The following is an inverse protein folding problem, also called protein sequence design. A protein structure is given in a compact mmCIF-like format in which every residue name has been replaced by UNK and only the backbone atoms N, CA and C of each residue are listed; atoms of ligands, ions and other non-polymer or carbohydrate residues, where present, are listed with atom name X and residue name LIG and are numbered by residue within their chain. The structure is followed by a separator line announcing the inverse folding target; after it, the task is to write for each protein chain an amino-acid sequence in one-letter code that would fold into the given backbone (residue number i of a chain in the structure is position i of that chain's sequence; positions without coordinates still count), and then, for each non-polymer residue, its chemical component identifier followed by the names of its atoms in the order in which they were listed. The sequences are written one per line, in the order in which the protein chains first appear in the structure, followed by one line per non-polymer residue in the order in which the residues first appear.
data_IF_705640184802
#
_entry.id   IF_705640184802
#
_cell.length_a   1.000
_cell.length_b   1.000
_cell.length_c   1.000
_cell.angle_alpha   90.00
_cell.angle_beta   90.00
_cell.angle_gamma   90.00
#
_symmetry.space_group_name_H-M   'P 1'
#
loop_
_entity.id
_entity.type
_entity.pdbx_description
1 polymer ?
#
# COMPACT_ATOMS: atom_id res chain seq x y z
N UNK A 1 24.29 -18.53 4.65
CA UNK A 1 25.44 -18.94 5.58
C UNK A 1 24.46 -20.51 5.90
N UNK A 2 23.47 -20.43 4.82
CA UNK A 2 22.43 -21.90 5.44
C UNK A 2 23.13 -22.83 4.07
N UNK A 3 24.06 -23.73 4.67
CA UNK A 3 24.02 -24.95 3.77
C UNK A 3 23.05 -25.54 2.71
N UNK A 4 21.64 -25.32 3.26
CA UNK A 4 20.93 -26.27 2.36
C UNK A 4 20.46 -25.06 1.14
N UNK A 5 20.37 -23.84 1.40
CA UNK A 5 20.22 -22.51 0.58
C UNK A 5 21.04 -22.67 -0.57
N UNK A 6 22.28 -22.69 -0.29
CA UNK A 6 23.48 -22.91 -0.77
C UNK A 6 23.45 -23.94 -1.83
N UNK A 7 23.15 -25.38 -1.71
CA UNK A 7 22.70 -26.48 -2.24
C UNK A 7 22.00 -25.84 -3.58
N UNK A 8 20.59 -25.61 -3.07
CA UNK A 8 19.65 -24.85 -4.13
C UNK A 8 20.54 -23.36 -4.70
N UNK A 9 20.97 -23.17 -4.60
CA UNK A 9 21.81 -21.75 -5.23
C UNK A 9 22.52 -22.65 -6.79
N UNK A 10 23.79 -23.95 -6.10
CA UNK A 10 24.18 -24.64 -6.80
C UNK A 10 23.54 -25.10 -7.85
N UNK A 11 22.47 -26.46 -7.34
CA UNK A 11 21.57 -27.21 -8.34
C UNK A 11 20.77 -26.25 -9.11
N UNK A 12 20.07 -25.12 -9.03
CA UNK A 12 19.65 -24.43 -9.88
C UNK A 12 20.57 -23.31 -10.47
N UNK A 13 21.11 -23.47 -10.32
CA UNK A 13 22.18 -22.59 -11.38
C UNK A 13 22.07 -21.18 -11.11
N UNK A 14 21.74 -20.90 -9.78
CA UNK A 14 21.66 -19.03 -9.46
C UNK A 14 22.84 -18.55 -9.03
N UNK A 15 22.63 -17.41 -9.33
CA UNK A 15 24.27 -16.52 -9.05
C UNK A 15 24.94 -16.10 -7.61
N UNK A 16 23.29 -15.67 -6.99
CA UNK A 16 23.74 -15.40 -5.51
C UNK A 16 22.03 -15.72 -4.50
N UNK A 17 21.85 -15.18 -3.66
CA UNK A 17 20.61 -15.06 -3.17
C UNK A 17 19.52 -14.23 -3.40
N UNK A 18 19.80 -13.38 -4.26
CA UNK A 18 18.63 -12.07 -4.86
C UNK A 18 17.64 -13.24 -5.71
N UNK A 19 18.87 -13.83 -6.86
CA UNK A 19 18.42 -15.29 -7.57
C UNK A 19 17.66 -16.23 -6.88
N UNK A 20 18.07 -16.75 -5.56
CA UNK A 20 17.44 -17.96 -4.99
C UNK A 20 15.81 -17.25 -4.17
N UNK A 21 15.68 -16.25 -3.93
CA UNK A 21 14.71 -15.65 -4.30
C UNK A 21 13.41 -15.25 -4.69
N UNK A 22 14.28 -14.68 -6.06
CA UNK A 22 13.17 -15.17 -7.27
C UNK A 22 13.23 -16.29 -7.70
N UNK A 23 13.72 -17.05 -7.58
CA UNK A 23 13.57 -18.49 -7.93
C UNK A 23 12.33 -19.49 -7.04
N UNK A 24 12.86 -18.87 -5.75
CA UNK A 24 11.52 -19.43 -4.77
C UNK A 24 9.91 -18.69 -5.06
N UNK A 25 10.13 -17.90 -5.66
CA UNK A 25 8.78 -16.82 -5.72
C UNK A 25 8.48 -17.26 -6.98
N UNK A 26 9.00 -17.70 -8.43
CA UNK A 26 8.38 -18.20 -9.42
C UNK A 26 7.84 -19.92 -8.99
N UNK A 27 8.26 -20.32 -7.89
CA UNK A 27 7.92 -21.84 -7.92
C UNK A 27 6.53 -21.26 -6.75
N UNK A 28 6.22 -20.43 -5.95
CA UNK A 28 4.97 -20.52 -5.28
C UNK A 28 3.87 -19.45 -6.46
N UNK A 29 4.45 -18.94 -7.85
CA UNK A 29 3.48 -18.28 -8.90
C UNK A 29 2.78 -19.69 -9.03
N UNK A 30 3.68 -20.71 -9.87
CA UNK A 30 3.61 -21.67 -10.62
C UNK A 30 2.00 -22.40 -9.97
N UNK A 31 2.72 -22.67 -8.30
CA UNK A 31 1.97 -23.20 -7.67
C UNK A 31 0.48 -22.55 -7.54
N UNK A 32 0.37 -21.21 -6.93
CA UNK A 32 -1.04 -20.50 -7.22
C UNK A 32 -1.43 -20.53 -8.52
N UNK A 33 -1.00 -20.28 -9.81
CA UNK A 33 -1.68 -20.11 -10.78
C UNK A 33 -1.94 -21.58 -11.47
N UNK A 34 -1.61 -23.03 -11.03
CA UNK A 34 -2.25 -23.91 -11.16
C UNK A 34 -3.45 -24.19 -10.54
N UNK A 35 -3.68 -23.68 -9.02
CA UNK A 35 -5.23 -23.13 -8.89
C UNK A 35 -5.73 -22.67 -9.24
N UNK A 36 -5.84 -21.44 -10.30
CA UNK A 36 -6.46 -20.33 -11.16
C UNK A 36 -6.31 -19.56 -9.80
N UNK A 37 -5.18 -19.29 -9.34
CA UNK A 37 -4.92 -17.65 -8.01
C UNK A 37 -3.78 -17.53 -9.09
N UNK A 38 -3.74 -15.87 -8.44
CA UNK A 38 -2.89 -14.86 -9.21
C UNK A 38 -1.79 -14.21 -7.92
N UNK A 39 -0.56 -14.08 -8.04
CA UNK A 39 0.51 -14.22 -7.18
C UNK A 39 0.39 -12.56 -7.04
N UNK A 40 0.39 -12.43 -5.54
CA UNK A 40 0.24 -10.80 -5.32
C UNK A 40 1.21 -10.51 -4.49
N UNK A 41 2.59 -9.49 -4.41
CA UNK A 41 3.68 -9.55 -3.51
C UNK A 41 3.93 -7.89 -3.28
N UNK A 42 4.41 -7.63 -2.26
CA UNK A 42 5.38 -5.88 -2.59
C UNK A 42 6.58 -6.23 -3.68
N UNK A 43 6.88 -5.04 -3.70
CA UNK A 43 7.34 -4.71 -4.92
C UNK A 43 9.29 -5.13 -4.67
N UNK A 44 9.65 -5.77 -3.46
CA UNK A 44 10.50 -6.94 -3.90
C UNK A 44 10.98 -7.53 -4.67
N UNK A 45 9.27 -8.03 -5.04
CA UNK A 45 9.36 -9.14 -5.96
C UNK A 45 10.22 -8.88 -7.44
N UNK A 46 10.48 -7.26 -7.69
CA UNK A 46 11.19 -7.28 -9.10
C UNK A 46 12.22 -7.88 -9.19
N UNK A 47 12.17 -7.75 -7.92
CA UNK A 47 14.49 -8.41 -7.68
C UNK A 47 14.77 -9.95 -7.82
N UNK A 48 15.58 -9.69 -9.56
CA UNK A 48 14.97 -10.87 -10.18
C UNK A 48 14.43 -11.71 -11.27
N UNK A 49 13.54 -10.69 -11.51
CA UNK A 49 12.37 -10.58 -12.49
C UNK A 49 11.15 -10.71 -12.33
N UNK A 50 10.57 -10.06 -12.86
CA UNK A 50 9.54 -9.68 -12.57
C UNK A 50 8.25 -11.03 -13.48
N UNK A 51 7.49 -11.98 -12.83
CA UNK A 51 6.69 -12.45 -13.68
C UNK A 51 5.14 -12.23 -14.76
N UNK A 52 5.43 -12.17 -15.67
CA UNK A 52 4.32 -11.30 -16.96
C UNK A 52 2.91 -11.58 -16.03
N UNK A 53 2.61 -12.50 -15.03
CA UNK A 53 1.29 -13.00 -14.16
C UNK A 53 1.29 -12.38 -12.97
N UNK A 54 2.27 -11.74 -12.30
CA UNK A 54 2.60 -11.56 -11.37
C UNK A 54 1.27 -10.07 -10.80
N UNK A 55 0.89 -9.66 -9.50
CA UNK A 55 0.77 -8.07 -9.35
C UNK A 55 1.65 -7.56 -8.47
N UNK A 56 1.88 -6.02 -8.42
CA UNK A 56 2.70 -5.94 -7.33
C UNK A 56 2.04 -4.88 -6.72
N UNK A 57 2.42 -4.94 -5.45
CA UNK A 57 2.39 -3.90 -4.17
C UNK A 57 3.11 -2.96 -4.43
N UNK A 58 3.07 -1.56 -4.20
CA UNK A 58 4.12 -1.23 -4.44
C UNK A 58 4.17 0.17 -3.06
N UNK A 59 5.34 0.00 -2.25
CA UNK A 59 5.05 0.82 -0.55
C UNK A 59 6.32 1.14 -1.03
N UNK A 60 7.35 0.98 -1.32
CA UNK A 60 8.75 1.92 -1.19
C UNK A 60 8.61 3.17 -2.06
N UNK A 61 8.39 3.92 -1.58
CA UNK A 61 7.88 5.42 -2.39
C UNK A 61 9.73 6.06 -3.25
N UNK A 62 10.36 5.61 -2.69
CA UNK A 62 11.77 5.88 -3.26
C UNK A 62 12.25 4.98 -3.99
N UNK A 63 11.55 4.06 -4.64
CA UNK A 63 12.03 2.58 -5.44
C UNK A 63 11.27 2.85 -6.42
N UNK A 64 11.04 4.13 -7.34
CA UNK A 64 10.60 4.39 -8.92
C UNK A 64 10.59 3.31 -9.52
N UNK A 65 11.87 2.67 -10.13
CA UNK A 65 12.39 1.61 -11.01
C UNK A 65 11.63 0.64 -11.02
N UNK A 66 10.38 0.17 -9.43
CA UNK A 66 10.00 -1.03 -9.41
C UNK A 66 8.56 -0.99 -10.31
N UNK A 67 7.80 0.98 -10.53
CA UNK A 67 6.98 1.24 -11.04
C UNK A 67 7.33 1.24 -12.45
N UNK A 68 8.57 1.61 -13.28
CA UNK A 68 8.84 1.51 -14.24
C UNK A 68 8.72 0.18 -14.80
N UNK A 69 9.20 -0.85 -14.23
CA UNK A 69 9.57 -2.03 -14.48
C UNK A 69 7.98 -2.73 -14.73
N UNK A 70 6.78 -2.79 -14.04
CA UNK A 70 6.19 -3.28 -13.88
C UNK A 70 5.34 -2.49 -14.89
N UNK A 71 5.45 -1.18 -15.16
CA UNK A 71 4.72 -0.78 -16.42
C UNK A 71 5.15 -1.27 -17.67
N UNK A 72 6.79 -1.72 -17.84
CA UNK A 72 6.94 -1.87 -19.00
C UNK A 72 7.00 -3.31 -19.23
N UNK A 73 6.26 -3.94 -18.25
CA UNK A 73 6.43 -5.74 -18.86
C UNK A 73 4.42 -5.77 -18.33
N UNK A 74 3.86 -4.88 -18.56
CA UNK A 74 2.42 -4.55 -18.22
C UNK A 74 1.86 -5.41 -16.77
N UNK A 75 2.24 -5.29 -15.78
CA UNK A 75 1.80 -5.80 -14.68
C UNK A 75 0.94 -4.97 -14.05
N UNK A 76 -0.19 -5.69 -13.11
CA UNK A 76 -0.74 -5.18 -12.41
C UNK A 76 -0.53 -4.73 -11.26
N UNK A 77 -0.81 -3.22 -10.82
CA UNK A 77 -0.23 -2.94 -9.24
C UNK A 77 -1.37 -2.29 -9.09
N UNK A 78 -0.80 -2.49 -7.17
CA UNK A 78 -1.56 -1.84 -6.39
C UNK A 78 -1.04 -0.80 -5.69
N UNK A 79 -1.32 0.45 -5.68
CA UNK A 79 -0.42 1.32 -4.58
C UNK A 79 -1.14 1.50 -3.09
N UNK A 80 0.08 1.11 -2.42
CA UNK A 80 0.37 1.30 -1.17
C UNK A 80 1.54 1.87 -0.40
N UNK A 81 1.64 3.29 -1.19
CA UNK A 81 2.84 4.03 -1.22
C UNK A 81 3.13 4.13 0.53
N UNK A 82 4.28 4.62 1.33
CA UNK A 82 4.63 4.50 2.89
C UNK A 82 4.28 5.50 3.10
N UNK A 83 4.84 7.13 2.12
CA UNK A 83 4.92 7.94 2.44
C UNK A 83 3.37 8.76 2.73
N UNK A 84 1.85 8.01 2.25
CA UNK A 84 0.88 8.15 2.18
C UNK A 84 -0.11 7.40 2.41
N UNK A 85 0.59 6.05 2.05
CA UNK A 85 -0.51 4.78 2.77
C UNK A 85 -0.36 3.96 3.80
N UNK A 86 0.37 4.80 4.50
CA UNK A 86 0.91 3.69 6.19
C UNK A 86 -0.12 4.58 7.31
N UNK A 87 -1.32 3.87 7.70
CA UNK A 87 -1.85 4.40 8.37
C UNK A 87 -1.25 4.04 10.06
N UNK A 88 -0.19 3.31 10.14
CA UNK A 88 0.62 3.02 11.29
C UNK A 88 1.57 4.22 11.94
N UNK A 89 1.39 5.60 10.68
CA UNK A 89 2.21 6.78 11.20
C UNK A 89 1.25 7.54 12.02
N UNK A 90 1.49 8.64 12.99
CA UNK A 90 1.51 9.72 13.33
C UNK A 90 0.42 10.82 12.36
N UNK A 91 -0.90 11.23 12.63
CA UNK A 91 -1.64 11.78 12.06
C UNK A 91 -1.56 13.18 12.44
N UNK A 92 -1.15 14.00 13.62
CA UNK A 92 -0.70 15.04 13.41
C UNK A 92 0.72 14.91 14.45
N UNK A 93 0.94 16.36 15.38
CA UNK A 93 2.43 16.67 15.92
C UNK A 93 2.30 15.49 17.42
N UNK A 94 3.30 14.64 16.82
CA UNK A 94 3.98 13.33 17.88
C UNK A 94 3.58 13.50 19.16
N UNK A 95 3.69 14.75 19.74
CA UNK A 95 3.32 15.40 21.24
C UNK A 95 2.24 15.49 21.58
N UNK A 96 1.27 15.57 20.76
CA UNK A 96 -0.08 15.25 21.57
C UNK A 96 -0.59 14.18 21.38
N UNK A 97 -0.14 13.28 20.52
CA UNK A 97 -0.88 12.16 19.75
C UNK A 97 -0.35 10.83 20.42
N UNK A 98 -1.29 9.65 20.53
CA UNK A 98 -0.89 8.59 21.04
C UNK A 98 0.29 7.53 20.26
N UNK A 99 1.58 6.87 20.65
CA UNK A 99 2.43 6.25 20.33
C UNK A 99 2.17 5.45 18.69
N UNK A 100 3.14 5.75 17.62
CA UNK A 100 2.79 5.44 16.96
C UNK A 100 4.48 5.02 16.18
N UNK A 101 4.57 4.43 15.07
CA UNK A 101 5.76 3.58 14.49
C UNK A 101 6.78 4.79 14.67
N UNK A 102 5.83 6.03 14.08
CA UNK A 102 6.91 7.38 13.34
C UNK A 102 6.04 7.66 12.29
N UNK A 103 6.90 8.61 11.23
CA UNK A 103 6.22 8.85 10.26
C UNK A 103 5.22 10.19 10.64
N UNK A 104 4.59 11.03 9.31
CA UNK A 104 3.45 12.08 9.57
C UNK A 104 2.50 11.63 8.55
N UNK A 105 1.73 11.30 8.48
CA UNK A 105 0.49 11.14 6.95
C UNK A 105 -1.29 11.37 8.22
N UNK A 106 -1.29 12.50 7.57
CA UNK A 106 -2.57 13.45 8.02
C UNK A 106 -3.73 12.79 7.09
N UNK A 107 -5.09 13.08 7.30
CA UNK A 107 -5.79 12.81 6.30
C UNK A 107 -5.78 14.10 5.03
N UNK A 108 -5.65 14.90 4.71
CA UNK A 108 -5.27 15.74 3.77
C UNK A 108 -4.04 14.99 3.01
N UNK A 109 -3.01 14.60 3.43
CA UNK A 109 -1.90 14.07 3.14
C UNK A 109 -2.70 12.66 2.29
N UNK A 110 -3.37 12.12 2.50
CA UNK A 110 -4.42 10.80 2.45
C UNK A 110 -5.15 11.29 1.26
N UNK A 111 -6.30 12.42 1.19
CA UNK A 111 -6.16 12.71 0.66
C UNK A 111 -6.53 13.44 -1.15
N UNK A 112 -5.17 14.21 -0.99
CA UNK A 112 -4.69 14.66 -1.89
C UNK A 112 -3.74 13.58 -2.63
N UNK A 113 -3.51 12.36 -2.16
CA UNK A 113 -2.88 11.08 -3.17
C UNK A 113 -3.89 10.78 -4.68
N UNK A 114 -2.67 10.84 -5.52
CA UNK A 114 -3.03 10.38 -6.77
C UNK A 114 -2.39 9.24 -6.65
N UNK A 115 -3.87 7.97 -6.99
CA UNK A 115 -3.25 6.82 -7.21
C UNK A 115 -2.69 6.25 -8.91
N UNK A 116 -2.48 7.02 -9.54
CA UNK A 116 -2.01 6.64 -10.88
C UNK A 116 -0.88 7.46 -10.61
N UNK A 117 0.34 6.85 -10.80
CA UNK A 117 1.96 7.37 -11.07
C UNK A 117 2.32 7.40 -12.32
N UNK A 118 3.41 8.25 -12.54
CA UNK A 118 3.70 9.04 -13.97
C UNK A 118 3.98 7.61 -15.21
N UNK A 119 4.59 6.35 -15.00
CA UNK A 119 4.97 5.51 -15.75
C UNK A 119 4.03 4.46 -16.14
N UNK A 120 2.29 4.75 -15.29
CA UNK A 120 1.47 4.46 -16.26
C UNK A 120 0.33 5.25 -16.93
N UNK A 121 0.40 6.69 -16.99
CA UNK A 121 -0.10 7.49 -17.76
C UNK A 121 -0.10 7.52 -19.33
N UNK A 122 -0.93 7.66 -19.84
CA UNK A 122 -1.19 7.82 -21.63
C UNK A 122 -1.46 6.49 -21.84
N UNK A 123 -2.29 5.71 -20.97
CA UNK A 123 -2.53 4.23 -21.58
C UNK A 123 -2.04 2.88 -20.77
N UNK A 124 -1.63 3.37 -19.69
CA UNK A 124 -1.52 2.14 -18.35
C UNK A 124 -2.49 2.07 -17.69
N UNK A 125 -3.38 3.25 -17.46
CA UNK A 125 -4.28 3.39 -16.31
C UNK A 125 -5.11 2.24 -15.88
N UNK A 126 -5.29 1.59 -16.66
CA UNK A 126 -6.35 0.21 -16.38
C UNK A 126 -5.70 -0.73 -15.55
N UNK A 127 -3.67 -1.00 -15.57
CA UNK A 127 -3.47 -2.18 -14.91
C UNK A 127 -2.93 -1.27 -13.01
N UNK A 128 -3.34 0.06 -13.24
CA UNK A 128 -3.53 0.68 -11.54
C UNK A 128 -4.91 0.01 -11.03
N UNK A 129 -4.63 -1.40 -10.07
CA UNK A 129 -6.21 -1.93 -9.58
C UNK A 129 -6.91 -0.78 -8.67
N UNK A 130 -5.81 -0.48 -8.18
CA UNK A 130 -6.61 0.63 -7.07
C UNK A 130 -5.34 1.15 -6.24
N UNK A 131 -5.42 1.75 -4.84
CA UNK A 131 -5.00 1.84 -3.75
C UNK A 131 -5.32 1.23 -2.70
N UNK A 132 -4.58 1.26 -1.77
CA UNK A 132 -4.99 0.49 -0.48
C UNK A 132 -3.83 1.00 1.21
N UNK A 133 -4.98 1.67 2.14
CA UNK A 133 -3.82 1.70 3.03
C UNK A 133 -3.55 0.39 3.52
N UNK A 134 -2.23 0.77 4.36
CA UNK A 134 -1.17 -0.47 5.21
C UNK A 134 -1.33 0.11 6.52
N UNK A 135 -2.30 -0.76 7.79
CA UNK A 135 -2.19 -0.73 9.26
C UNK A 135 -1.13 -1.78 10.00
N UNK A 136 -0.03 -1.53 9.61
CA UNK A 136 0.99 -2.18 10.82
C UNK A 136 0.48 -2.19 12.28
N UNK A 137 0.67 -3.02 13.00
CA UNK A 137 0.24 -3.17 14.37
C UNK A 137 1.09 -3.31 15.70
N UNK A 138 2.46 -2.56 15.16
CA UNK A 138 3.86 -2.96 16.10
C UNK A 138 3.15 -2.05 17.28
N UNK A 139 2.44 -1.04 17.20
CA UNK A 139 2.17 -0.35 18.25
C UNK A 139 0.87 0.28 18.59
N UNK A 140 0.12 -0.90 17.89
CA UNK A 140 -1.33 -1.05 17.60
C UNK A 140 -1.87 -2.10 18.20
N UNK A 141 -1.97 -2.00 19.94
CA UNK A 141 -2.36 -3.44 20.72
C UNK A 141 -3.61 -3.38 20.66
N UNK A 142 -4.47 -2.67 20.27
CA UNK A 142 -6.03 -2.83 20.93
C UNK A 142 -7.08 -2.27 19.22
N UNK A 143 -7.94 -2.81 19.25
CA UNK A 143 -9.30 -2.54 18.43
C UNK A 143 -9.75 -0.61 17.97
N UNK A 144 -9.39 -0.44 19.64
CA UNK A 144 -9.49 1.12 20.11
C UNK A 144 -8.62 2.13 18.97
N UNK A 145 -7.21 1.23 19.18
CA UNK A 145 -5.92 2.01 18.64
C UNK A 145 -6.10 1.76 17.10
N UNK A 146 -6.84 1.14 16.36
CA UNK A 146 -6.85 0.81 15.31
C UNK A 146 -7.89 1.25 14.44
N UNK A 147 -8.89 1.37 15.64
CA UNK A 147 -10.38 2.66 14.87
C UNK A 147 -9.33 4.22 14.71
N UNK A 148 -8.73 4.40 16.37
CA UNK A 148 -7.59 5.62 15.92
C UNK A 148 -7.16 6.00 14.83
N UNK A 149 -5.44 4.81 14.42
CA UNK A 149 -5.23 4.74 12.83
C UNK A 149 -6.10 5.01 12.60
N UNK A 150 -6.98 3.93 11.81
CA UNK A 150 -7.95 4.42 10.29
C UNK A 150 -8.79 5.62 10.08
N UNK A 151 -9.61 6.38 11.30
CA UNK A 151 -10.07 7.22 10.93
C UNK A 151 -9.97 8.42 11.66
N UNK A 152 -9.88 9.75 10.49
CA UNK A 152 -10.66 9.33 9.46
C UNK A 152 -10.23 9.46 8.08
N UNK A 153 -8.66 8.86 8.30
CA UNK A 153 -8.00 8.74 6.70
C UNK A 153 -8.74 7.44 5.53
N UNK A 154 -9.22 6.62 6.28
CA UNK A 154 -9.98 5.69 5.68
C UNK A 154 -11.04 6.29 4.76
N UNK A 155 -11.58 7.31 4.95
CA UNK A 155 -12.74 8.06 4.43
C UNK A 155 -12.35 8.50 3.41
N UNK A 156 -10.86 9.39 3.40
CA UNK A 156 -10.13 10.38 2.47
C UNK A 156 -9.90 9.19 1.51
N UNK A 157 -9.22 8.20 1.77
CA UNK A 157 -8.72 6.97 0.58
C UNK A 157 -10.09 6.42 -0.01
N UNK A 158 -11.30 6.38 0.96
CA UNK A 158 -12.52 5.69 0.41
C UNK A 158 -12.71 6.60 -0.98
N UNK A 159 -12.81 7.47 -0.58
CA UNK A 159 -12.64 9.00 -1.69
C UNK A 159 -12.46 9.10 -3.07
N UNK A 160 -10.69 8.76 -2.68
CA UNK A 160 -9.56 8.65 -3.54
C UNK A 160 -9.60 7.68 -4.37
N UNK A 161 -10.21 6.34 -4.12
CA UNK A 161 -10.02 5.33 -5.01
C UNK A 161 -11.93 4.86 -5.14
N UNK A 162 -12.54 5.93 -5.52
CA UNK A 162 -13.70 5.85 -5.84
C UNK A 162 -14.35 6.90 -6.51
N UNK A 163 -14.32 8.07 -6.53
CA UNK A 163 -14.75 9.48 -6.89
C UNK A 163 -13.46 9.32 -8.20
N UNK A 164 -14.34 10.33 -9.03
CA UNK A 164 -13.19 10.73 -9.89
C UNK A 164 -12.52 11.68 -9.65
N UNK A 165 -11.08 11.91 -10.32
CA UNK A 165 -10.06 13.01 -9.58
C UNK A 165 -10.81 14.39 -9.90
N UNK A 166 -11.13 14.74 -10.78
CA UNK A 166 -12.07 15.84 -11.20
C UNK A 166 -12.93 16.80 -10.21
N UNK A 167 -13.74 15.58 -9.66
CA UNK A 167 -15.04 15.61 -8.72
C UNK A 167 -14.31 15.84 -6.92
N UNK A 168 -13.01 15.54 -7.19
CA UNK A 168 -12.73 15.66 -5.61
C UNK A 168 -11.88 17.04 -5.42
N UNK A 169 -12.76 18.24 -4.19
CA UNK A 169 -12.74 18.91 -3.60
C UNK A 169 -12.27 19.28 -2.09
N UNK A 170 -11.26 19.17 -1.84
CA UNK A 170 -11.09 19.39 -0.20
C UNK A 170 -12.10 20.48 0.64
N UNK A 171 -12.35 21.10 0.15
CA UNK A 171 -13.49 22.05 1.01
C UNK A 171 -14.79 21.20 1.54
N UNK A 172 -14.96 20.96 0.04
CA UNK A 172 -16.31 20.14 -0.11
C UNK A 172 -16.15 19.10 1.01
N UNK A 173 -14.61 18.13 0.66
CA UNK A 173 -14.60 16.79 1.34
C UNK A 173 -14.50 17.23 2.85
N UNK A 174 -14.24 18.14 3.74
CA UNK A 174 -14.20 18.30 4.87
C UNK A 174 -15.68 18.86 5.64
N UNK A 175 -16.40 19.35 4.29
CA UNK A 175 -17.56 19.91 4.89
C UNK A 175 -18.75 18.37 4.98
N UNK A 176 -18.50 17.47 4.06
CA UNK A 176 -18.88 15.94 4.03
C UNK A 176 -18.59 14.91 5.25
N UNK A 177 -17.15 15.21 6.05
CA UNK A 177 -16.77 14.92 6.99
C UNK A 177 -17.23 14.77 8.40
N UNK A 178 -17.39 16.47 8.41
CA UNK A 178 -18.19 16.44 9.54
C UNK A 178 -19.49 15.52 9.89
N UNK A 179 -20.19 15.28 8.80
CA UNK A 179 -21.81 14.36 9.17
C UNK A 179 -21.14 12.97 9.12
N UNK A 180 -20.19 12.45 8.94
CA UNK A 180 -19.50 10.88 8.61
C UNK A 180 -18.88 10.51 9.95
N UNK A 181 -18.16 11.90 10.81
CA UNK A 181 -17.73 11.79 11.99
C UNK A 181 -18.54 11.61 12.96
N UNK A 182 -20.28 12.31 12.81
CA UNK A 182 -21.09 12.64 13.90
C UNK A 182 -21.50 10.88 14.01
N UNK A 183 -21.64 10.22 12.60
CA UNK A 183 -22.40 8.95 12.06
C UNK A 183 -20.97 8.05 12.99
N UNK A 184 -19.84 8.05 13.38
CA UNK A 184 -18.46 7.49 14.06
C UNK A 184 -19.08 7.62 15.48
N UNK A 185 -19.15 8.56 16.02
CA UNK A 185 -19.73 8.72 17.20
C UNK A 185 -20.95 8.08 17.53
N UNK A 186 -21.74 7.90 17.09
CA UNK A 186 -22.95 7.28 17.21
C UNK A 186 -23.09 5.94 17.46
N UNK A 187 -22.03 5.15 16.73
CA UNK A 187 -21.21 4.17 16.57
C UNK A 187 -19.97 3.50 17.77
N UNK A 188 -19.57 4.99 18.27
CA UNK A 188 -18.15 4.95 19.02
C UNK A 188 -17.12 4.46 19.00
N UNK A 189 -17.07 4.77 17.49
CA UNK A 189 -15.53 4.65 17.05
C UNK A 189 -14.55 5.22 17.31
N UNK A 190 -13.22 4.91 18.01
CA UNK A 190 -12.64 5.89 18.63
C UNK A 190 -11.54 6.44 17.05
N UNK A 191 -12.03 7.76 16.51
CA UNK A 191 -11.32 7.85 15.09
C UNK A 191 -10.60 9.07 15.97
N UNK A 192 -9.22 9.73 15.32
CA UNK A 192 -8.70 10.88 15.55
C UNK A 192 -9.84 11.98 15.45
N UNK A 193 -10.21 12.80 15.85
CA UNK A 193 -11.11 13.78 15.80
C UNK A 193 -10.06 14.93 15.14
N UNK A 194 -10.28 15.67 13.94
CA UNK A 194 -9.73 16.83 13.77
C UNK A 194 -9.20 17.85 14.50
N UNK A 195 -8.18 18.92 14.44
CA UNK A 195 -8.18 19.77 15.07
C UNK A 195 -9.06 20.82 14.66
N UNK A 196 -9.17 21.77 15.70
CA UNK A 196 -10.64 22.57 15.64
C UNK A 196 -9.58 24.08 14.69
#
# INVERSE_FOLDING_TARGET
RSAAAQEVIRREGLADERELQSWFIRRIERHLNAAGRRLIGWDEIVEGGLSPTATLMFWRDWNAEALELAASQGNDVVMTPNSVMYFDHYQADPAGEPVAIGGLTTVEDVYAFDPVPEPFRGGGEDRILGAQANLWTEYVPTPQKAEYMAYPRAVALAEVVWSAEDQRDWTSFQARLSPILERLDLRSVNYRRPDR
#
